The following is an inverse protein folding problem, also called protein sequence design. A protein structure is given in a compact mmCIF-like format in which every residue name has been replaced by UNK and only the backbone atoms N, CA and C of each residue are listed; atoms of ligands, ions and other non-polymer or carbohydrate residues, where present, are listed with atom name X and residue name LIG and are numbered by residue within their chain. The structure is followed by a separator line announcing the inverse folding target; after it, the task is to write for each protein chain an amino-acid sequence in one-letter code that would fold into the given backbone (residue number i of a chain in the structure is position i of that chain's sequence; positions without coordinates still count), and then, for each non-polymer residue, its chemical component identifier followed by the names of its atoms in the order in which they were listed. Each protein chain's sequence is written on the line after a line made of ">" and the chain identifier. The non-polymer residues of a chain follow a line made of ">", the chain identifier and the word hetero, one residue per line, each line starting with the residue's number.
data_IF_372484616854
#
_entry.id   IF_372484616854
#
_cell.length_a   1.000
_cell.length_b   1.000
_cell.length_c   1.000
_cell.angle_alpha   90.00
_cell.angle_beta   90.00
_cell.angle_gamma   90.00
#
_symmetry.space_group_name_H-M   'P 1'
#
loop_
_entity.id
_entity.type
_entity.pdbx_description
1 polymer ?
#
# COMPACT_ATOMS: atom_id res chain seq x y z
N UNK A 1 -0.44 16.80 32.68
CA UNK A 1 -1.32 15.70 32.27
C UNK A 1 -3.08 16.16 31.85
N UNK A 2 -2.95 17.31 32.36
CA UNK A 2 -5.21 17.34 32.44
C UNK A 2 -4.77 17.96 30.64
N UNK A 3 -4.38 18.34 29.61
CA UNK A 3 -4.32 18.70 28.45
C UNK A 3 -4.44 17.46 27.42
N UNK A 4 -3.66 16.08 28.12
CA UNK A 4 -3.95 15.13 26.63
C UNK A 4 -5.54 14.01 27.34
N UNK A 5 -6.14 14.39 28.05
CA UNK A 5 -7.52 13.48 28.53
C UNK A 5 -8.31 14.42 27.90
N UNK A 6 -8.31 15.14 27.42
CA UNK A 6 -9.41 15.95 26.12
C UNK A 6 -9.12 15.49 24.63
N UNK A 7 -7.95 15.42 24.37
CA UNK A 7 -7.92 14.96 23.04
C UNK A 7 -8.30 13.27 22.92
N UNK A 8 -8.26 12.37 23.52
CA UNK A 8 -8.50 11.28 23.46
C UNK A 8 -10.10 10.96 23.63
N UNK A 9 -11.18 11.68 24.36
CA UNK A 9 -12.56 11.99 24.06
C UNK A 9 -13.07 12.20 22.66
N UNK A 10 -12.16 13.28 21.96
CA UNK A 10 -12.82 13.70 20.39
C UNK A 10 -12.55 12.47 19.39
N UNK A 11 -11.64 11.85 19.57
CA UNK A 11 -11.50 10.46 18.80
C UNK A 11 -12.39 9.54 18.27
N UNK A 12 -13.04 9.12 19.33
CA UNK A 12 -14.31 8.19 19.73
C UNK A 12 -15.35 8.84 18.74
N UNK A 13 -15.30 10.09 18.45
CA UNK A 13 -17.13 10.14 18.07
C UNK A 13 -17.26 10.71 16.63
N UNK A 14 -16.03 10.07 15.99
CA UNK A 14 -16.04 10.21 13.70
C UNK A 14 -16.23 8.92 13.65
N UNK A 15 -17.02 8.22 14.02
CA UNK A 15 -17.56 7.11 12.99
C UNK A 15 -18.22 7.74 12.00
N UNK A 16 -17.94 7.72 10.82
CA UNK A 16 -18.62 8.03 9.42
C UNK A 16 -19.79 7.05 9.08
N UNK A 17 -21.57 6.98 9.31
CA UNK A 17 -21.92 6.25 9.12
C UNK A 17 -21.68 6.30 7.43
N UNK A 18 -22.46 4.57 7.32
CA UNK A 18 -21.80 4.20 5.53
C UNK A 18 -23.75 4.28 5.23
N UNK A 19 -23.40 5.36 4.81
CA UNK A 19 -24.58 5.72 3.75
C UNK A 19 -24.39 4.22 2.45
N UNK A 20 -24.80 3.65 2.44
CA UNK A 20 -25.52 2.95 1.09
C UNK A 20 -25.86 3.58 0.14
N UNK A 21 -25.55 3.79 -1.05
CA UNK A 21 -25.91 4.75 -1.97
C UNK A 21 -26.58 3.17 -2.94
N UNK A 22 -28.53 3.88 -2.37
CA UNK A 22 -29.16 2.81 -3.69
C UNK A 22 -29.39 2.96 -5.00
N UNK A 23 -28.41 3.44 -5.64
CA UNK A 23 -28.78 4.03 -6.83
C UNK A 23 -27.68 3.08 -8.02
N UNK A 24 -27.55 2.40 -7.70
CA UNK A 24 -26.73 1.31 -9.12
C UNK A 24 -27.08 -0.34 -9.38
N UNK A 25 -28.59 0.17 -9.93
CA UNK A 25 -29.61 -0.19 -10.97
C UNK A 25 -30.03 0.22 -11.93
N UNK A 26 -29.75 1.01 -12.92
CA UNK A 26 -30.53 1.68 -13.41
C UNK A 26 -29.46 1.90 -14.65
N UNK A 27 -28.48 1.89 -14.41
CA UNK A 27 -27.35 2.61 -15.84
C UNK A 27 -26.61 0.96 -16.67
N UNK A 28 -27.39 -0.30 -16.54
CA UNK A 28 -26.64 -1.10 -17.06
C UNK A 28 -27.51 -1.50 -18.19
N UNK A 29 -27.87 -1.10 -18.83
CA UNK A 29 -28.71 -2.30 -19.86
C UNK A 29 -28.12 -1.22 -21.36
N UNK A 30 -28.39 -0.34 -21.45
CA UNK A 30 -28.60 0.36 -23.17
C UNK A 30 -27.90 0.76 -23.73
N UNK A 31 -26.15 0.69 -23.39
CA UNK A 31 -25.48 1.28 -24.77
C UNK A 31 -23.73 0.25 -24.90
N UNK A 32 -24.29 -1.22 -24.91
CA UNK A 32 -23.51 -2.05 -25.03
C UNK A 32 -23.07 -2.36 -26.75
N UNK A 33 -24.03 -2.30 -27.87
CA UNK A 33 -24.11 -2.13 -29.10
C UNK A 33 -23.32 -1.19 -29.92
N UNK A 34 -22.81 -0.19 -29.52
CA UNK A 34 -21.97 0.68 -30.32
C UNK A 34 -20.52 1.11 -30.53
N UNK A 35 -19.80 0.29 -29.73
CA UNK A 35 -17.91 0.50 -29.63
C UNK A 35 -17.57 -0.31 -30.08
N UNK A 36 -17.29 -0.25 -31.51
CA UNK A 36 -16.04 -0.85 -32.22
C UNK A 36 -15.84 0.18 -32.98
N UNK A 37 -14.94 0.23 -32.69
CA UNK A 37 -13.63 0.55 -33.58
C UNK A 37 -12.39 1.82 -33.00
N UNK A 38 -11.35 1.14 -32.95
CA UNK A 38 -9.66 1.58 -32.81
C UNK A 38 -9.66 2.48 -31.80
N UNK A 39 -9.00 2.41 -30.66
CA UNK A 39 -7.78 3.26 -30.53
C UNK A 39 -6.57 1.56 -30.01
N UNK A 40 -6.13 1.51 -30.25
CA UNK A 40 -4.61 0.63 -30.59
C UNK A 40 -3.99 1.56 -29.55
N UNK A 41 -3.97 1.29 -27.89
CA UNK A 41 -3.29 1.54 -26.39
C UNK A 41 -2.40 0.59 -26.37
N UNK A 42 -1.21 0.88 -26.92
CA UNK A 42 -0.47 -0.55 -26.35
C UNK A 42 -0.15 -0.44 -24.70
N UNK A 43 -0.79 -1.15 -24.13
CA UNK A 43 -0.72 -1.43 -22.77
C UNK A 43 -0.20 -2.62 -22.93
N UNK A 44 1.40 -3.11 -22.86
CA UNK A 44 1.63 -4.59 -22.43
C UNK A 44 1.08 -4.77 -21.28
N UNK A 45 0.19 -5.41 -20.98
CA UNK A 45 -0.24 -6.40 -19.69
C UNK A 45 0.70 -7.11 -19.68
N UNK A 46 1.86 -7.03 -18.97
CA UNK A 46 2.95 -7.92 -18.55
C UNK A 46 2.51 -8.70 -17.77
N UNK A 47 2.15 -10.18 -17.78
CA UNK A 47 0.85 -11.04 -16.94
C UNK A 47 1.70 -10.69 -15.25
N UNK A 48 0.44 -9.92 -14.48
CA UNK A 48 1.04 -9.07 -13.21
C UNK A 48 1.66 -10.52 -12.09
N UNK A 49 2.60 -10.46 -12.62
CA UNK A 49 3.45 -11.49 -11.46
C UNK A 49 3.61 -11.47 -10.23
N UNK A 50 2.77 -12.51 -9.20
CA UNK A 50 2.51 -12.70 -7.79
C UNK A 50 3.94 -12.37 -7.01
N UNK A 51 4.30 -10.76 -6.27
CA UNK A 51 5.49 -10.89 -5.67
C UNK A 51 4.86 -10.83 -4.61
N UNK A 52 3.76 -11.25 -4.03
CA UNK A 52 3.97 -11.81 -2.98
C UNK A 52 3.08 -13.15 -2.40
N UNK A 53 4.15 -13.80 -2.72
CA UNK A 53 3.57 -15.39 -2.84
C UNK A 53 2.85 -15.84 -0.99
N UNK A 54 4.16 -15.21 -0.28
CA UNK A 54 3.57 -15.57 1.17
C UNK A 54 4.36 -14.65 2.20
N UNK A 55 3.91 -14.61 3.08
CA UNK A 55 4.69 -13.89 4.55
C UNK A 55 5.67 -14.82 5.56
N UNK A 56 5.44 -15.93 4.91
CA UNK A 56 6.44 -17.23 5.66
C UNK A 56 7.51 -16.79 5.23
N UNK A 57 8.68 -16.52 5.91
CA UNK A 57 10.30 -16.87 5.70
C UNK A 57 10.92 -17.63 6.52
N UNK A 58 12.04 -18.50 6.01
CA UNK A 58 13.17 -19.17 6.76
C UNK A 58 13.87 -18.65 7.78
N UNK A 59 13.90 -17.25 8.01
CA UNK A 59 14.93 -16.48 9.05
C UNK A 59 14.29 -14.94 9.20
N UNK A 60 14.65 -14.21 10.13
CA UNK A 60 14.91 -13.10 10.48
C UNK A 60 14.93 -12.05 9.85
N UNK A 61 16.43 -12.53 8.60
CA UNK A 61 16.86 -11.82 8.08
C UNK A 61 15.83 -11.38 6.78
N UNK A 62 15.55 -12.92 6.56
CA UNK A 62 14.69 -13.17 4.79
C UNK A 62 13.74 -12.23 4.95
N UNK A 63 13.08 -12.26 6.75
CA UNK A 63 11.46 -11.46 6.72
C UNK A 63 12.13 -9.89 6.82
N UNK A 64 13.31 -9.91 7.28
CA UNK A 64 13.61 -8.23 6.78
C UNK A 64 13.49 -7.81 6.02
N UNK A 65 14.47 -8.44 4.69
CA UNK A 65 14.46 -8.37 3.27
C UNK A 65 12.48 -7.92 2.65
N UNK A 66 11.94 -9.00 3.29
CA UNK A 66 10.61 -8.88 2.66
C UNK A 66 9.90 -8.05 3.27
N UNK A 67 9.91 -7.25 4.36
CA UNK A 67 9.66 -6.20 4.89
C UNK A 67 10.02 -5.08 3.96
N UNK A 68 11.64 -4.82 3.37
CA UNK A 68 12.04 -3.85 2.83
C UNK A 68 11.43 -3.59 1.05
N UNK A 69 11.02 -4.95 0.44
CA UNK A 69 10.50 -5.18 -0.40
C UNK A 69 8.91 -4.69 -0.35
N UNK A 70 8.17 -5.15 0.46
CA UNK A 70 6.73 -4.84 0.23
C UNK A 70 6.78 -3.26 0.35
N UNK A 71 7.48 -2.63 1.51
CA UNK A 71 7.47 -0.80 1.80
C UNK A 71 7.99 0.15 0.27
N UNK A 72 8.89 -0.57 -0.59
CA UNK A 72 8.97 -0.36 -1.88
C UNK A 72 8.10 -1.13 -2.87
N UNK A 73 7.53 -1.92 -2.72
CA UNK A 73 6.17 -1.84 -4.13
C UNK A 73 5.13 -1.04 -3.69
N UNK A 74 4.66 -0.60 -2.17
CA UNK A 74 3.69 -0.04 -2.22
C UNK A 74 3.20 1.16 -2.51
N UNK A 75 5.33 2.26 -2.64
CA UNK A 75 5.62 3.22 -3.02
C UNK A 75 5.38 2.95 -4.51
N UNK A 76 6.03 2.14 -5.24
CA UNK A 76 5.53 1.55 -6.65
C UNK A 76 4.38 1.43 -7.34
N UNK A 77 3.25 1.25 -6.40
CA UNK A 77 1.94 1.20 -6.77
C UNK A 77 1.42 2.30 -6.89
N UNK A 78 1.65 3.09 -5.57
CA UNK A 78 1.15 4.61 -5.34
C UNK A 78 1.69 5.29 -6.75
N UNK A 79 2.89 5.79 -6.68
CA UNK A 79 3.54 6.07 -8.09
C UNK A 79 4.33 5.70 -9.12
N UNK A 80 3.03 5.31 -10.15
CA UNK A 80 3.60 4.40 -11.10
C UNK A 80 4.88 4.25 -11.74
N UNK A 81 5.02 5.86 -12.17
CA UNK A 81 6.29 6.38 -13.23
C UNK A 81 7.64 5.96 -12.25
N UNK A 82 8.43 5.36 -13.19
CA UNK A 82 10.10 5.14 -12.57
C UNK A 82 10.19 6.49 -12.96
N UNK A 83 10.53 6.99 -13.83
CA UNK A 83 11.28 8.31 -13.93
C UNK A 83 11.18 9.25 -13.11
N UNK A 84 9.83 9.32 -12.33
CA UNK A 84 9.25 10.43 -11.56
C UNK A 84 9.81 9.87 -9.94
N UNK A 85 9.43 8.51 -9.67
CA UNK A 85 10.21 7.98 -8.28
C UNK A 85 11.96 8.24 -8.70
N UNK A 86 12.42 8.14 -9.72
CA UNK A 86 13.97 8.26 -9.62
C UNK A 86 14.36 9.53 -9.48
N UNK A 87 13.72 10.89 -9.74
CA UNK A 87 13.76 12.17 -9.37
C UNK A 87 13.25 12.46 -7.72
N UNK A 88 12.69 11.69 -7.07
CA UNK A 88 12.12 12.06 -6.34
C UNK A 88 13.28 10.89 -4.84
N UNK A 89 14.13 10.57 -5.62
CA UNK A 89 15.28 10.06 -4.55
C UNK A 89 15.98 10.55 -3.81
N UNK A 90 16.46 11.83 -4.53
CA UNK A 90 17.37 12.65 -4.12
C UNK A 90 16.72 13.31 -2.86
N UNK A 91 15.50 13.38 -2.97
CA UNK A 91 14.76 14.01 -1.98
C UNK A 91 14.84 13.72 -0.63
N UNK A 92 14.16 12.30 -0.82
CA UNK A 92 14.56 12.09 0.51
C UNK A 92 15.82 11.09 1.29
N UNK A 93 16.31 10.80 0.27
CA UNK A 93 18.12 10.28 0.38
C UNK A 93 18.90 11.08 1.33
N UNK A 94 18.78 12.69 1.13
CA UNK A 94 19.67 13.97 2.32
C UNK A 94 18.91 13.90 3.39
N UNK A 95 17.04 13.56 3.46
CA UNK A 95 16.34 14.03 4.42
C UNK A 95 16.55 13.27 5.41
N UNK A 96 16.72 13.12 6.99
CA UNK A 96 16.93 12.80 8.05
C UNK A 96 15.79 12.03 8.45
N UNK A 97 14.77 13.48 8.64
CA UNK A 97 13.30 12.84 8.59
C UNK A 97 12.19 11.78 7.70
N UNK A 98 12.58 11.89 6.55
CA UNK A 98 12.15 11.24 5.63
C UNK A 98 12.90 9.71 5.45
N UNK A 99 14.30 9.35 6.15
CA UNK A 99 14.62 8.35 6.24
C UNK A 99 14.41 7.46 7.73
N UNK A 100 13.96 8.41 8.74
CA UNK A 100 13.60 8.08 9.73
C UNK A 100 12.50 7.34 9.58
N UNK A 101 10.93 8.32 9.15
CA UNK A 101 9.83 7.73 8.18
C UNK A 101 9.93 6.35 7.32
N UNK A 102 11.25 6.26 6.54
CA UNK A 102 10.96 5.17 5.76
C UNK A 102 11.80 3.81 6.34
N UNK A 103 12.22 3.86 7.73
CA UNK A 103 12.89 3.08 8.42
C UNK A 103 11.55 3.22 9.31
N UNK A 104 10.83 3.74 10.16
CA UNK A 104 9.55 3.13 10.27
C UNK A 104 8.39 2.40 9.89
N UNK A 105 8.21 2.43 9.05
CA UNK A 105 7.13 1.77 7.72
C UNK A 105 7.62 0.70 7.60
N UNK A 106 9.09 -0.06 7.79
CA UNK A 106 10.13 -0.99 7.22
C UNK A 106 10.27 -1.98 8.32
N UNK A 107 9.86 -1.07 10.03
CA UNK A 107 9.87 -1.70 10.92
C UNK A 107 8.35 -2.35 11.48
N UNK A 108 7.15 -1.42 10.98
CA UNK A 108 6.01 -2.13 10.61
C UNK A 108 5.73 -3.09 9.80
N UNK A 109 6.14 -3.37 9.04
CA UNK A 109 6.11 -4.31 7.99
C UNK A 109 6.89 -5.73 8.70
N UNK A 110 7.80 -5.87 9.27
CA UNK A 110 8.88 -6.25 9.50
C UNK A 110 8.06 -6.97 10.99
N UNK A 111 7.39 -6.14 11.92
CA UNK A 111 6.30 -6.31 12.50
C UNK A 111 5.60 -7.17 12.69
N UNK A 112 5.38 -7.24 10.90
CA UNK A 112 3.77 -8.10 10.72
C UNK A 112 4.33 -9.48 9.83
N UNK A 113 5.80 -9.14 9.37
CA UNK A 113 6.08 -10.45 8.78
C UNK A 113 6.36 -11.59 9.89
N UNK A 114 7.05 -11.03 11.38
CA UNK A 114 7.72 -11.22 12.36
C UNK A 114 6.37 -11.92 13.02
N UNK A 115 5.02 -11.42 13.32
CA UNK A 115 4.09 -12.37 14.25
C UNK A 115 3.25 -13.66 12.99
N UNK A 116 3.76 -13.38 11.87
CA UNK A 116 3.00 -14.58 10.65
C UNK A 116 3.93 -15.72 11.01
N UNK A 117 5.68 -15.03 11.35
CA UNK A 117 6.49 -16.41 11.39
C UNK A 117 6.37 -17.00 12.99
N UNK A 118 5.55 -16.76 14.05
CA UNK A 118 6.16 -17.09 15.22
C UNK A 118 7.29 -16.44 15.65
N UNK A 119 7.63 -15.61 15.44
CA UNK A 119 9.27 -14.57 15.55
C UNK A 119 9.93 -15.60 15.59
N UNK A 120 10.18 -16.76 14.68
CA UNK A 120 11.06 -18.18 14.84
C UNK A 120 11.74 -18.80 15.36
N UNK A 121 10.64 -18.81 16.51
CA UNK A 121 10.61 -19.18 17.73
C UNK A 121 10.98 -20.74 17.49
N UNK A 122 11.65 -21.81 18.12
CA UNK A 122 11.70 -23.10 17.88
C UNK A 122 11.12 -23.65 18.92
#
# INVERSE_FOLDING_TARGET
>A
MKKYLIIVILFFAYQPQMLACDQCKEIHSNNVENITNDEKLSESMEPQQNYLPSLITATPFEGRQLAITLARKSIAEIQTDPETRKKLRSDYATDTQQLIASAQIIAIEFQTIAAANNYWRK
#
